data_IF_043851562585
#
_entry.id   IF_043851562585
#
_cell.length_a   1.000
_cell.length_b   1.000
_cell.length_c   1.000
_cell.angle_alpha   90.00
_cell.angle_beta   90.00
_cell.angle_gamma   90.00
#
_symmetry.space_group_name_H-M   'P 1'
#
loop_
_entity.id
_entity.type
_entity.pdbx_description
1 polymer ?
#
# COMPACT_ATOMS: atom_id res chain seq x y z
N UNK A 1 -7.48 -0.72 -2.96
CA UNK A 1 -7.22 -1.61 -3.05
C UNK A 1 -8.69 -1.95 -1.29
N UNK A 2 -9.17 -3.41 -1.56
CA UNK A 2 -9.59 -3.82 -0.01
C UNK A 2 -8.85 -4.33 0.88
N UNK A 3 -7.68 -4.78 0.41
CA UNK A 3 -6.45 -5.32 1.06
C UNK A 3 -5.96 -3.90 2.48
N UNK A 4 -5.97 -2.51 1.93
CA UNK A 4 -5.75 -1.71 2.43
C UNK A 4 -6.68 -1.27 3.47
N UNK A 5 -7.85 -1.11 3.14
CA UNK A 5 -9.15 -0.96 4.60
C UNK A 5 -8.72 -2.01 5.24
N UNK A 6 -8.67 -3.03 5.02
CA UNK A 6 -8.25 -3.85 5.92
C UNK A 6 -6.96 -3.71 7.17
N UNK A 7 -6.61 -3.48 6.37
CA UNK A 7 -4.85 -3.25 7.40
C UNK A 7 -5.48 -1.48 8.05
N UNK A 8 -5.47 -1.22 7.45
CA UNK A 8 -6.39 0.36 8.22
C UNK A 8 -6.80 0.04 9.51
N UNK A 9 -7.91 -1.16 9.56
CA UNK A 9 -9.45 -1.22 10.12
C UNK A 9 -7.66 -2.25 11.73
N UNK A 10 -6.96 -2.29 11.52
CA UNK A 10 -6.08 -3.46 12.33
C UNK A 10 -5.24 -2.34 12.92
N UNK A 11 -4.97 -1.24 13.07
CA UNK A 11 -4.43 -0.35 13.69
C UNK A 11 -5.47 0.53 14.11
N UNK A 12 -6.55 1.23 13.96
CA UNK A 12 -7.43 1.95 14.47
C UNK A 12 -8.10 1.23 15.32
N UNK A 13 -8.55 -0.15 15.05
CA UNK A 13 -9.09 -0.86 16.15
C UNK A 13 -8.07 -0.70 17.35
N UNK A 14 -7.09 -0.46 17.63
CA UNK A 14 -5.99 -0.55 18.86
C UNK A 14 -6.30 0.82 18.99
N UNK A 15 -6.76 1.91 19.10
CA UNK A 15 -6.95 3.05 19.20
C UNK A 15 -8.56 3.72 19.76
N UNK A 16 -8.77 4.58 20.02
CA UNK A 16 -9.65 4.99 20.64
C UNK A 16 -10.33 6.05 19.77
N UNK A 17 -9.44 6.32 18.69
CA UNK A 17 -9.61 7.39 17.47
C UNK A 17 -10.25 6.32 15.96
N UNK A 18 -10.99 7.31 15.50
CA UNK A 18 -12.00 6.50 14.48
C UNK A 18 -11.69 7.84 13.30
N UNK A 19 -10.86 7.33 11.74
CA UNK A 19 -11.22 8.67 11.20
C UNK A 19 -12.21 8.71 9.88
N UNK A 20 -12.46 10.32 10.04
CA UNK A 20 -12.97 10.92 9.61
C UNK A 20 -13.05 10.80 7.99
N UNK A 21 -13.77 9.56 6.98
CA UNK A 21 -13.56 9.14 5.89
C UNK A 21 -14.32 10.36 4.94
N UNK A 22 -14.08 11.52 4.30
CA UNK A 22 -14.53 12.14 3.54
C UNK A 22 -15.03 11.69 1.96
N UNK A 23 -13.69 10.73 1.62
CA UNK A 23 -13.80 10.09 0.59
C UNK A 23 -13.09 8.82 0.46
N UNK A 24 -13.60 7.82 -0.80
CA UNK A 24 -13.10 6.46 -0.70
C UNK A 24 -13.42 6.20 -2.36
N UNK A 25 -11.97 5.40 -2.81
CA UNK A 25 -11.71 4.53 -3.85
C UNK A 25 -10.60 3.93 -3.91
N UNK A 26 -10.77 3.06 -5.14
CA UNK A 26 -9.82 2.10 -5.15
C UNK A 26 -8.81 2.41 -6.06
N UNK A 27 -8.69 3.48 -6.83
CA UNK A 27 -7.93 4.58 -7.30
C UNK A 27 -6.68 4.81 -6.03
N UNK A 28 -5.70 4.74 -6.80
CA UNK A 28 -4.55 5.15 -5.61
C UNK A 28 -4.05 6.68 -6.17
N UNK A 29 -4.18 6.95 -7.85
CA UNK A 29 -3.76 7.87 -8.29
C UNK A 29 -5.19 9.18 -7.39
N UNK A 30 -5.94 8.70 -7.89
CA UNK A 30 -7.26 10.04 -6.67
C UNK A 30 -7.32 10.26 -5.50
N UNK A 31 -6.39 9.43 -5.21
CA UNK A 31 -5.97 9.77 -2.99
C UNK A 31 -5.09 10.47 -3.31
N UNK A 32 -3.92 10.22 -4.14
CA UNK A 32 -2.72 11.26 -4.65
C UNK A 32 -3.29 12.87 -4.67
N UNK A 33 -3.66 12.65 -5.95
CA UNK A 33 -4.00 13.76 -6.49
C UNK A 33 -4.97 15.05 -5.50
N UNK A 34 -5.97 13.98 -4.86
CA UNK A 34 -6.85 14.69 -3.07
C UNK A 34 -5.62 14.95 -2.42
N UNK A 35 -5.13 14.64 -1.65
CA UNK A 35 -4.19 14.82 -0.71
C UNK A 35 -3.21 15.78 -0.89
N UNK A 36 -2.31 15.77 -2.51
CA UNK A 36 -1.65 16.66 -2.98
C UNK A 36 -2.15 18.32 -2.88
N UNK A 37 -3.54 18.32 -3.12
CA UNK A 37 -4.24 19.87 -3.21
C UNK A 37 -4.89 19.87 -1.95
N UNK A 38 -4.45 19.41 -0.91
CA UNK A 38 -4.69 19.46 0.53
C UNK A 38 -6.34 19.26 0.80
N UNK A 39 -7.10 18.46 0.29
CA UNK A 39 -8.11 18.07 0.74
C UNK A 39 -8.32 16.98 1.82
N UNK A 40 -7.07 16.62 2.41
CA UNK A 40 -6.98 16.01 3.72
C UNK A 40 -5.63 14.84 3.84
N UNK A 41 -5.34 13.85 4.29
CA UNK A 41 -4.46 12.96 5.20
C UNK A 41 -4.95 11.48 4.48
N UNK A 42 -3.65 10.56 4.32
CA UNK A 42 -3.88 9.30 3.83
C UNK A 42 -3.03 8.51 4.28
N UNK A 43 -2.90 7.24 4.99
CA UNK A 43 -1.76 6.32 5.17
C UNK A 43 -2.27 5.25 3.82
N UNK A 44 -1.25 4.99 3.89
CA UNK A 44 -0.88 3.46 2.30
C UNK A 44 0.44 3.25 2.74
N UNK A 45 0.58 2.34 2.23
CA UNK A 45 1.93 1.24 2.01
C UNK A 45 3.05 1.97 1.01
N UNK A 46 3.97 2.70 1.50
CA UNK A 46 5.33 2.64 1.18
C UNK A 46 5.52 2.34 -0.68
N UNK A 47 4.84 1.09 -0.99
CA UNK A 47 4.82 0.77 -2.27
C UNK A 47 4.33 1.47 -3.16
N UNK A 48 3.24 2.15 -2.94
CA UNK A 48 2.27 2.96 -3.75
C UNK A 48 2.80 4.48 -3.69
N UNK A 49 4.08 4.59 -2.80
CA UNK A 49 4.34 5.74 -2.54
C UNK A 49 4.79 6.82 -4.25
N UNK A 50 5.01 7.97 -4.36
CA UNK A 50 5.51 8.61 -5.28
C UNK A 50 5.17 10.04 -5.12
N UNK A 51 6.36 10.79 -5.32
CA UNK A 51 6.52 12.30 -4.67
C UNK A 51 5.39 12.95 -5.54
N UNK A 52 5.30 12.65 -6.89
CA UNK A 52 4.25 13.70 -7.67
C UNK A 52 2.85 13.12 -7.77
N UNK A 53 1.77 13.88 -7.91
CA UNK A 53 0.52 13.15 -8.69
C UNK A 53 0.48 13.35 -10.40
N UNK A 54 -0.48 13.29 -10.84
CA UNK A 54 -0.16 12.74 -12.28
C UNK A 54 -0.48 14.54 -12.48
N UNK A 55 -0.77 15.46 -12.22
CA UNK A 55 -1.20 16.98 -12.26
C UNK A 55 0.02 17.76 -11.65
N UNK A 56 1.47 17.09 -11.03
CA UNK A 56 2.32 17.49 -11.00
C UNK A 56 2.23 18.18 -9.61
N UNK A 57 1.39 17.82 -8.99
CA UNK A 57 1.65 18.27 -7.13
C UNK A 57 2.57 17.23 -6.44
N UNK A 58 2.98 17.77 -5.92
CA UNK A 58 3.96 17.39 -4.42
C UNK A 58 3.02 16.47 -3.39
N UNK A 59 3.15 15.40 -2.84
CA UNK A 59 3.00 15.10 -1.91
C UNK A 59 4.00 14.76 -1.01
N UNK A 60 3.44 15.36 0.51
CA UNK A 60 4.71 15.48 1.47
C UNK A 60 4.61 13.97 2.17
N UNK A 61 5.07 13.42 2.66
CA UNK A 61 5.21 12.20 3.47
C UNK A 61 5.88 12.48 5.21
N UNK A 62 5.11 12.18 5.62
CA UNK A 62 5.34 11.84 7.74
C UNK A 62 5.45 11.07 7.77
N UNK A 63 6.52 10.53 8.91
CA UNK A 63 6.55 9.38 9.33
C UNK A 63 5.51 9.86 10.62
N UNK A 64 4.74 8.13 11.04
CA UNK A 64 3.71 7.51 11.97
C UNK A 64 4.22 7.85 13.63
N UNK A 65 4.03 8.39 14.64
CA UNK A 65 4.67 8.01 15.65
C UNK A 65 3.97 7.00 16.13
N UNK A 66 3.51 6.36 16.30
CA UNK A 66 2.98 4.89 16.03
C UNK A 66 3.62 3.82 14.92
N UNK A 67 3.81 2.76 15.90
CA UNK A 67 4.18 1.46 14.48
C UNK A 67 2.89 0.68 13.84
N UNK A 68 2.65 1.00 12.65
CA UNK A 68 1.86 0.00 12.31
C UNK A 68 1.92 -1.29 11.46
N UNK A 69 0.86 -1.87 11.39
CA UNK A 69 1.78 -3.55 10.93
C UNK A 69 1.95 -3.39 9.41
N UNK A 70 2.97 -4.05 9.28
CA UNK A 70 3.76 -4.67 7.86
C UNK A 70 2.30 -4.85 7.03
N UNK A 71 2.77 -4.69 5.36
CA UNK A 71 1.83 -5.30 4.61
C UNK A 71 2.99 -6.36 3.98
N UNK A 72 3.08 -7.20 3.92
CA UNK A 72 3.98 -8.41 3.54
C UNK A 72 3.01 -8.57 2.04
N UNK A 73 3.86 -8.86 0.71
CA UNK A 73 3.88 -9.56 -0.62
C UNK A 73 4.34 -10.35 -0.88
N UNK A 74 3.36 -11.57 -1.47
CA UNK A 74 4.29 -12.94 -1.15
C UNK A 74 3.85 -13.52 -2.90
N UNK A 75 4.25 -14.21 -3.25
CA UNK A 75 4.06 -15.26 -4.35
C UNK A 75 3.01 -16.25 -4.66
N UNK A 76 1.85 -16.91 -4.82
CA UNK A 76 1.17 -17.46 -4.62
C UNK A 76 0.86 -18.51 -5.82
N UNK A 77 0.78 -19.80 -5.84
CA UNK A 77 0.66 -20.84 -7.08
C UNK A 77 -0.15 -21.87 -6.35
N UNK A 78 -0.85 -22.24 -7.48
CA UNK A 78 -1.78 -23.59 -6.68
C UNK A 78 -0.58 -24.80 -6.61
N UNK A 79 -0.86 -25.43 -5.67
CA UNK A 79 -0.04 -26.40 -4.66
C UNK A 79 -0.09 -27.94 -5.76
N UNK A 80 -0.54 -28.11 -6.46
CA UNK A 80 -0.04 -29.35 -7.60
C UNK A 80 -0.16 -29.31 -9.07
N UNK A 81 0.11 -28.14 -8.87
CA UNK A 81 0.81 -27.31 -10.56
C UNK A 81 2.45 -27.64 -10.40
N UNK A 82 3.13 -27.55 -11.75
CA UNK A 82 4.33 -27.84 -11.41
C UNK A 82 4.86 -26.46 -12.23
N UNK A 83 5.50 -25.36 -11.47
CA UNK A 83 6.51 -24.28 -12.29
C UNK A 83 6.73 -24.32 -13.20
N UNK A 84 6.81 -23.92 -14.46
CA UNK A 84 7.40 -23.42 -15.45
C UNK A 84 8.88 -23.31 -15.61
N UNK A 85 10.06 -23.68 -16.39
CA UNK A 85 11.47 -22.92 -15.98
C UNK A 85 11.55 -21.09 -16.10
N UNK A 86 10.22 -20.79 -16.73
CA UNK A 86 10.50 -19.49 -16.41
C UNK A 86 9.40 -18.52 -15.00
N UNK A 87 8.58 -19.43 -14.73
CA UNK A 87 8.12 -18.97 -13.50
C UNK A 87 9.17 -19.37 -12.25
N UNK A 88 9.68 -20.42 -12.13
CA UNK A 88 10.95 -20.88 -11.31
C UNK A 88 11.74 -19.58 -11.38
N UNK A 89 12.41 -19.26 -12.76
CA UNK A 89 13.11 -18.17 -12.95
C UNK A 89 12.49 -16.81 -11.91
N UNK A 90 11.05 -16.66 -12.44
CA UNK A 90 11.24 -15.08 -12.20
C UNK A 90 10.76 -14.86 -9.88
N UNK A 91 9.94 -16.50 -9.23
CA UNK A 91 10.38 -16.57 -8.53
C UNK A 91 11.48 -16.55 -7.65
N UNK A 92 12.75 -17.02 -8.25
CA UNK A 92 14.21 -16.95 -7.89
C UNK A 92 14.21 -15.22 -7.86
N UNK A 93 14.57 -14.98 -8.90
CA UNK A 93 14.41 -13.61 -9.36
C UNK A 93 14.18 -12.59 -7.90
N UNK A 94 12.41 -12.76 -7.64
CA UNK A 94 11.49 -12.01 -6.41
C UNK A 94 12.84 -12.33 -5.10
N UNK A 95 13.01 -13.26 -5.08
CA UNK A 95 13.47 -14.24 -3.39
C UNK A 95 15.53 -13.25 -3.64
N UNK A 96 15.95 -12.51 -4.85
CA UNK A 96 16.80 -11.46 -4.54
C UNK A 96 17.18 -10.56 -4.03
N UNK A 97 15.82 -10.35 -3.53
CA UNK A 97 15.38 -8.70 -2.64
C UNK A 97 15.81 -8.72 -1.36
N UNK A 98 15.90 -9.59 -0.99
CA UNK A 98 15.79 -10.06 0.72
C UNK A 98 17.23 -10.12 0.96
N UNK A 99 18.57 -9.40 0.31
CA UNK A 99 19.87 -9.78 0.91
C UNK A 99 20.03 -7.62 1.53
#
# INVERSE_FOLDING_TARGET
>A
MDEASNTAQRYWNKTAYRPNTIFRTSSVEAVRSMVASGMGVTILSDMVYRQWSLDGRRVEVVSLADAVPTMDVGLAWAANVELSRAALAFREFMHIGDQ
#
